data_IF_310131071990
#
_entry.id   IF_310131071990
#
_cell.length_a   1.000
_cell.length_b   1.000
_cell.length_c   1.000
_cell.angle_alpha   90.00
_cell.angle_beta   90.00
_cell.angle_gamma   90.00
#
_symmetry.space_group_name_H-M   'P 1'
#
loop_
_entity.id
_entity.type
_entity.pdbx_description
1 polymer ?
#
# COMPACT_ATOMS: atom_id res chain seq x y z
N UNK A 1 24.06 -34.81 26.69
CA UNK A 1 24.26 -34.76 25.52
C UNK A 1 24.32 -33.43 25.43
N UNK A 2 25.15 -32.43 25.18
CA UNK A 2 25.48 -30.99 25.54
C UNK A 2 25.14 -30.46 24.29
N UNK A 3 24.15 -30.10 23.50
CA UNK A 3 23.60 -29.24 22.36
C UNK A 3 24.31 -27.87 22.58
N UNK A 4 25.87 -28.21 21.54
CA UNK A 4 25.98 -26.75 21.27
C UNK A 4 25.40 -25.69 20.71
N UNK A 5 24.60 -24.46 21.08
CA UNK A 5 23.83 -23.49 20.67
C UNK A 5 25.15 -22.20 20.08
N UNK A 6 26.12 -22.60 19.64
CA UNK A 6 27.05 -21.46 19.47
C UNK A 6 27.15 -21.36 17.93
N UNK A 7 26.55 -21.49 17.31
CA UNK A 7 26.43 -21.88 15.49
C UNK A 7 25.04 -20.82 14.92
N UNK A 8 24.35 -20.09 15.45
CA UNK A 8 23.73 -19.27 15.28
C UNK A 8 24.75 -17.87 15.04
N UNK A 9 24.66 -17.06 13.88
CA UNK A 9 25.42 -16.14 13.49
C UNK A 9 23.73 -15.01 13.87
N UNK A 10 24.49 -14.08 14.71
CA UNK A 10 23.22 -13.14 14.86
C UNK A 10 22.75 -12.48 13.83
N UNK A 11 21.12 -12.72 13.55
CA UNK A 11 20.37 -12.45 12.64
C UNK A 11 20.56 -11.24 11.94
N UNK A 12 21.17 -10.14 11.13
CA UNK A 12 21.54 -9.36 10.39
C UNK A 12 20.45 -8.06 11.14
N UNK A 13 20.19 -7.49 11.91
CA UNK A 13 19.62 -6.70 12.23
C UNK A 13 18.85 -5.61 10.48
N UNK A 14 17.74 -6.24 9.73
CA UNK A 14 17.12 -5.71 9.24
C UNK A 14 17.20 -4.65 9.14
N UNK A 15 18.19 -3.41 8.44
CA UNK A 15 18.67 -2.18 8.71
C UNK A 15 17.48 -1.63 8.24
N UNK A 16 16.76 -1.17 9.00
CA UNK A 16 15.00 -0.09 8.50
C UNK A 16 15.68 0.31 7.50
N UNK A 17 15.17 0.08 6.24
CA UNK A 17 15.62 0.88 4.85
C UNK A 17 14.89 2.12 4.98
N UNK A 18 15.19 3.13 4.98
CA UNK A 18 14.96 4.13 4.71
C UNK A 18 15.03 5.24 4.02
N UNK A 19 14.31 4.94 2.52
CA UNK A 19 14.75 5.99 1.52
C UNK A 19 14.67 7.40 1.58
N UNK A 20 15.03 8.05 0.95
CA UNK A 20 15.41 9.67 0.85
C UNK A 20 14.92 9.78 -0.65
N UNK A 21 14.15 11.24 -0.70
CA UNK A 21 14.33 11.78 -1.89
C UNK A 21 15.36 12.59 -2.10
N UNK A 22 16.21 12.04 -2.98
CA UNK A 22 17.74 12.77 -3.43
C UNK A 22 17.40 13.85 -4.16
N UNK A 23 18.64 15.09 -4.13
CA UNK A 23 18.53 16.08 -4.40
C UNK A 23 18.17 16.40 -5.87
N UNK A 24 18.84 15.76 -6.89
CA UNK A 24 18.78 15.92 -8.56
C UNK A 24 17.96 14.22 -8.35
N UNK A 25 16.70 14.26 -8.29
CA UNK A 25 15.41 13.49 -8.65
C UNK A 25 14.94 12.98 -9.69
N UNK A 26 15.03 13.51 -10.35
CA UNK A 26 14.40 14.17 -11.56
C UNK A 26 15.21 13.04 -13.13
N UNK A 27 16.00 12.71 -13.01
CA UNK A 27 16.58 11.42 -13.43
C UNK A 27 16.15 10.20 -13.13
N UNK A 28 15.31 9.88 -14.69
CA UNK A 28 15.04 7.95 -14.39
C UNK A 28 16.04 7.43 -14.38
N UNK A 29 16.66 6.54 -13.06
CA UNK A 29 18.07 5.61 -13.18
C UNK A 29 18.47 4.92 -14.59
N UNK A 30 19.71 5.31 -14.78
CA UNK A 30 19.87 4.85 -16.39
C UNK A 30 20.17 3.09 -16.64
N UNK A 31 19.78 2.60 -15.83
CA UNK A 31 19.65 0.80 -15.73
C UNK A 31 17.91 0.71 -16.10
N UNK A 32 17.04 1.76 -15.70
CA UNK A 32 15.73 1.51 -15.91
C UNK A 32 15.43 1.87 -17.68
N UNK A 33 16.45 2.81 -18.02
CA UNK A 33 16.32 3.31 -19.28
C UNK A 33 16.41 2.54 -20.66
N UNK A 34 17.80 1.71 -20.19
CA UNK A 34 18.12 0.76 -21.18
C UNK A 34 17.25 -0.24 -21.15
N UNK A 35 16.23 -0.90 -19.94
CA UNK A 35 15.23 -1.99 -19.93
C UNK A 35 13.83 -1.54 -20.97
N UNK A 36 13.55 -0.20 -20.91
CA UNK A 36 12.57 0.25 -22.28
C UNK A 36 13.02 0.26 -23.46
N UNK A 37 14.31 -0.03 -23.40
CA UNK A 37 14.39 -0.15 -25.40
C UNK A 37 14.87 -1.62 -25.60
N UNK A 38 14.26 -2.70 -24.53
CA UNK A 38 14.73 -4.03 -24.53
C UNK A 38 13.11 -4.28 -25.60
N UNK A 39 13.60 -5.09 -27.03
CA UNK A 39 12.74 -5.74 -27.64
C UNK A 39 11.83 -6.97 -27.17
N UNK A 40 10.62 -7.18 -27.57
CA UNK A 40 9.78 -8.07 -27.25
C UNK A 40 9.04 -7.97 -26.04
N UNK A 41 9.01 -6.98 -24.97
CA UNK A 41 8.03 -6.61 -23.86
C UNK A 41 7.88 -5.14 -24.08
N UNK A 42 6.59 -4.70 -23.73
CA UNK A 42 5.95 -3.43 -23.33
C UNK A 42 6.80 -2.96 -21.90
N UNK A 43 7.37 -2.06 -21.90
CA UNK A 43 7.76 -1.43 -20.46
C UNK A 43 7.40 0.01 -20.04
N UNK A 44 7.35 0.21 -19.25
CA UNK A 44 6.28 1.41 -18.81
C UNK A 44 7.56 1.81 -17.48
N UNK A 45 7.86 3.22 -17.18
CA UNK A 45 8.43 3.60 -15.97
C UNK A 45 7.37 4.58 -15.57
N UNK A 46 6.89 4.63 -14.35
CA UNK A 46 6.02 5.82 -13.61
C UNK A 46 6.74 6.20 -12.76
N UNK A 47 6.72 7.28 -12.51
CA UNK A 47 7.48 8.32 -11.14
C UNK A 47 6.32 8.60 -10.19
N UNK A 48 6.78 8.42 -9.35
CA UNK A 48 5.97 8.94 -8.37
C UNK A 48 6.59 10.25 -7.89
N UNK A 49 5.71 11.09 -7.34
CA UNK A 49 6.35 12.31 -6.80
C UNK A 49 5.32 12.91 -5.67
N UNK A 50 5.40 13.39 -4.68
CA UNK A 50 5.18 13.88 -3.74
C UNK A 50 4.40 15.45 -4.08
N UNK A 51 3.63 15.65 -2.93
CA UNK A 51 2.87 17.23 -3.39
C UNK A 51 3.58 18.04 -3.63
N UNK A 52 5.14 18.50 -3.66
CA UNK A 52 6.41 19.32 -3.91
C UNK A 52 6.79 18.83 -5.11
N UNK A 53 5.92 18.20 -6.32
CA UNK A 53 6.76 17.70 -7.46
C UNK A 53 8.28 17.47 -7.08
N UNK A 54 8.69 16.37 -6.26
CA UNK A 54 9.52 15.84 -5.72
C UNK A 54 9.67 14.48 -5.88
N UNK A 55 10.69 13.76 -6.29
CA UNK A 55 10.58 12.20 -6.95
C UNK A 55 10.81 11.42 -5.62
N UNK A 56 9.76 10.62 -5.32
CA UNK A 56 10.08 9.79 -4.00
C UNK A 56 11.10 8.74 -4.69
N UNK A 57 10.30 7.82 -5.59
CA UNK A 57 10.50 6.39 -6.59
C UNK A 57 10.10 6.49 -7.43
N UNK A 58 10.07 4.99 -8.49
CA UNK A 58 9.90 5.09 -9.34
C UNK A 58 9.63 3.59 -9.62
N UNK A 59 8.45 2.93 -10.40
CA UNK A 59 8.15 1.46 -10.80
C UNK A 59 8.10 1.26 -11.92
N UNK A 60 9.27 1.07 -12.33
CA UNK A 60 9.12 -0.22 -13.79
C UNK A 60 8.30 -1.49 -13.76
N UNK A 61 6.93 -1.17 -14.69
CA UNK A 61 6.43 -2.29 -15.07
C UNK A 61 7.13 -2.63 -16.63
N UNK A 62 6.89 -4.07 -16.43
CA UNK A 62 7.07 -5.06 -17.48
C UNK A 62 5.99 -5.76 -18.35
N UNK A 63 5.51 -5.71 -19.15
CA UNK A 63 4.27 -6.37 -19.68
C UNK A 63 5.07 -7.51 -21.16
N UNK A 64 5.90 -8.41 -20.81
CA UNK A 64 5.90 -9.34 -21.47
C UNK A 64 5.30 -10.32 -22.81
N UNK A 65 6.04 -10.11 -23.89
CA UNK A 65 5.02 -10.97 -24.54
C UNK A 65 3.96 -12.39 -24.26
N UNK A 66 4.76 -12.76 -23.64
CA UNK A 66 4.11 -14.65 -23.14
C UNK A 66 4.72 -14.70 -21.53
N UNK A 67 3.92 -14.77 -21.09
CA UNK A 67 3.75 -14.82 -18.99
C UNK A 67 3.12 -13.92 -18.25
N UNK A 68 3.82 -13.12 -17.30
CA UNK A 68 3.29 -12.74 -16.00
C UNK A 68 3.61 -11.26 -16.48
N UNK A 69 2.96 -10.28 -16.48
CA UNK A 69 3.67 -8.89 -16.00
C UNK A 69 4.44 -8.57 -14.83
N UNK A 70 5.34 -7.96 -14.80
CA UNK A 70 6.34 -7.74 -13.37
C UNK A 70 6.25 -6.48 -13.35
N UNK A 71 6.73 -5.72 -11.60
CA UNK A 71 6.77 -4.56 -11.53
C UNK A 71 7.78 -4.66 -10.86
N UNK A 72 8.88 -3.47 -10.94
CA UNK A 72 10.49 -3.51 -10.01
C UNK A 72 9.89 -1.94 -9.32
N UNK A 73 10.10 -1.91 -8.20
CA UNK A 73 10.47 -0.51 -7.36
C UNK A 73 11.83 -0.04 -7.52
N UNK A 74 12.11 0.69 -7.29
CA UNK A 74 13.27 2.04 -7.43
C UNK A 74 13.03 2.68 -6.38
N UNK A 75 14.03 2.87 -5.52
CA UNK A 75 13.30 4.13 -4.27
C UNK A 75 15.59 4.31 -4.19
N UNK A 76 16.22 5.56 -3.73
CA UNK A 76 17.22 6.03 -3.25
C UNK A 76 17.28 5.71 -1.91
N UNK A 77 18.75 4.51 -2.25
CA UNK A 77 19.53 4.41 -1.12
C UNK A 77 20.85 5.62 -0.38
N UNK A 78 20.22 6.13 0.38
CA UNK A 78 21.03 7.12 1.03
C UNK A 78 22.59 6.84 1.00
N UNK A 79 22.54 5.86 1.78
CA UNK A 79 24.02 4.61 2.31
C UNK A 79 24.93 4.25 0.91
N UNK A 80 24.34 4.04 0.14
CA UNK A 80 24.75 3.70 -1.22
C UNK A 80 25.16 4.81 -2.28
N UNK A 81 24.47 6.02 -1.78
CA UNK A 81 23.90 6.98 -2.76
C UNK A 81 23.90 6.78 -4.21
N UNK A 82 22.74 5.40 -4.68
CA UNK A 82 22.37 5.05 -5.48
C UNK A 82 20.95 4.83 -5.88
N UNK A 83 19.94 4.54 -6.63
CA UNK A 83 18.87 4.30 -6.96
C UNK A 83 18.94 2.46 -6.56
N UNK A 84 18.28 1.89 -5.82
CA UNK A 84 18.42 0.40 -5.92
C UNK A 84 16.66 -0.25 -6.20
N UNK A 85 16.75 -2.07 -6.44
CA UNK A 85 15.48 -2.20 -6.13
C UNK A 85 14.86 -2.55 -5.38
N UNK A 86 14.41 -1.53 -4.64
CA UNK A 86 13.73 -1.94 -3.18
C UNK A 86 12.37 -0.74 -3.45
N UNK A 87 10.88 -1.29 -2.63
CA UNK A 87 10.21 -0.35 -2.70
C UNK A 87 10.25 0.45 -1.33
N UNK A 88 9.38 1.65 -1.76
CA UNK A 88 8.86 2.50 -0.75
C UNK A 88 8.87 2.30 0.26
N UNK A 89 8.78 1.94 1.56
CA UNK A 89 8.33 1.16 2.64
C UNK A 89 6.32 1.56 2.75
N UNK A 90 6.52 2.32 3.61
CA UNK A 90 4.98 3.28 4.10
C UNK A 90 4.93 4.37 3.11
N UNK A 91 3.92 5.08 3.78
CA UNK A 91 3.54 6.27 3.67
C UNK A 91 3.74 7.25 2.49
N UNK A 92 3.33 5.90 1.17
CA UNK A 92 4.00 6.41 -0.23
C UNK A 92 3.30 7.13 -1.01
N UNK A 93 3.36 8.33 -1.59
CA UNK A 93 2.68 9.23 -2.15
C UNK A 93 1.70 8.83 -3.25
N UNK A 94 0.67 9.84 -3.58
CA UNK A 94 -0.04 9.07 -5.07
C UNK A 94 0.36 9.19 -6.28
N UNK A 95 0.42 7.97 -7.15
CA UNK A 95 1.01 8.42 -8.30
C UNK A 95 0.02 9.66 -8.86
N UNK A 96 1.18 10.86 -9.56
CA UNK A 96 0.49 12.59 -9.85
C UNK A 96 -0.12 12.86 -8.90
N UNK A 97 0.46 12.76 -7.64
CA UNK A 97 0.05 13.40 -6.37
C UNK A 97 0.44 14.94 -6.58
N UNK A 98 1.31 15.08 -7.77
CA UNK A 98 2.12 16.53 -7.49
C UNK A 98 1.09 17.32 -8.14
N UNK A 99 0.26 17.28 -9.38
CA UNK A 99 -0.45 17.59 -9.99
C UNK A 99 -1.62 17.97 -9.18
N UNK A 100 -2.10 17.77 -7.60
CA UNK A 100 -3.26 18.12 -6.49
C UNK A 100 -3.12 19.37 -6.23
N UNK A 101 -1.64 19.98 -6.10
CA UNK A 101 -1.19 20.83 -5.50
C UNK A 101 -1.59 22.31 -6.49
N UNK A 102 -2.65 22.74 -5.90
CA UNK A 102 -2.60 24.21 -6.38
C UNK A 102 -4.20 23.91 -7.33
N UNK A 103 -4.96 22.73 -7.25
CA UNK A 103 -5.97 22.19 -8.04
C UNK A 103 -7.13 22.26 -7.61
N UNK A 104 -8.13 22.81 -8.45
CA UNK A 104 -9.70 22.52 -7.33
C UNK A 104 -10.41 21.50 -7.90
N UNK A 105 -9.58 21.05 -8.75
CA UNK A 105 -10.58 19.40 -9.34
C UNK A 105 -11.32 19.03 -8.63
N UNK A 106 -12.24 18.16 -8.83
CA UNK A 106 -12.43 16.48 -8.64
C UNK A 106 -11.37 16.04 -8.76
N UNK A 107 -11.53 14.55 -7.71
CA UNK A 107 -9.93 13.40 -7.83
C UNK A 107 -10.71 12.31 -8.38
N UNK A 108 -10.51 11.47 -9.29
CA UNK A 108 -10.93 10.44 -9.83
C UNK A 108 -9.74 9.31 -8.90
N UNK A 109 -9.85 8.17 -8.18
CA UNK A 109 -8.85 7.14 -8.00
C UNK A 109 -8.99 6.15 -8.48
N UNK A 110 -8.21 5.60 -9.53
CA UNK A 110 -8.28 4.22 -9.79
C UNK A 110 -7.40 3.04 -9.16
N UNK A 111 -7.00 2.19 -9.55
CA UNK A 111 -5.98 0.90 -8.90
C UNK A 111 -4.68 0.67 -9.61
N UNK A 112 -4.43 1.11 -10.77
CA UNK A 112 -3.23 1.53 -11.62
C UNK A 112 -2.68 2.45 -12.35
N UNK A 113 -1.35 2.42 -12.42
CA UNK A 113 -0.74 3.61 -13.45
C UNK A 113 -1.04 3.65 -14.91
N UNK A 114 -1.73 2.16 -15.14
CA UNK A 114 -1.66 2.17 -16.27
C UNK A 114 -3.81 2.73 -16.35
N UNK A 115 -4.50 2.81 -16.07
CA UNK A 115 -5.91 3.64 -15.73
C UNK A 115 -5.57 4.26 -15.76
N UNK A 116 -4.84 4.94 -14.43
CA UNK A 116 -4.77 6.44 -14.10
C UNK A 116 -3.64 7.29 -15.32
N UNK A 117 -2.74 6.42 -16.55
CA UNK A 117 -2.75 7.34 -17.62
C UNK A 117 -4.32 7.24 -18.79
N UNK A 118 -4.74 6.48 -18.70
CA UNK A 118 -5.51 6.15 -19.82
C UNK A 118 -6.67 6.98 -19.16
N UNK A 119 -6.89 7.26 -17.88
CA UNK A 119 -8.39 8.04 -17.50
C UNK A 119 -7.79 9.34 -17.44
N UNK A 120 -6.67 10.10 -17.38
CA UNK A 120 -6.15 11.14 -17.36
C UNK A 120 -6.32 11.62 -19.07
N UNK A 121 -5.98 10.70 -19.97
CA UNK A 121 -6.56 11.30 -21.33
C UNK A 121 -8.38 11.27 -21.51
N UNK A 122 -8.56 9.88 -20.80
CA UNK A 122 -10.46 11.13 -21.23
C UNK A 122 -10.75 11.99 -20.24
N UNK A 123 -9.95 12.00 -19.14
CA UNK A 123 -11.22 13.78 -18.33
C UNK A 123 -10.12 14.23 -18.62
N UNK A 124 -9.32 14.54 -18.92
CA UNK A 124 -8.34 15.21 -19.50
C UNK A 124 -8.50 17.07 -17.99
N UNK A 125 -8.84 17.58 -18.07
CA UNK A 125 -9.14 19.26 -17.44
C UNK A 125 -10.57 19.00 -16.42
N UNK A 126 -11.36 17.83 -16.48
CA UNK A 126 -11.91 17.99 -15.66
C UNK A 126 -11.98 17.51 -14.38
N UNK A 127 -10.93 16.34 -14.32
CA UNK A 127 -10.61 15.62 -13.06
C UNK A 127 -8.84 15.59 -13.13
N UNK A 128 -8.59 15.37 -11.75
CA UNK A 128 -7.34 15.07 -11.42
C UNK A 128 -7.41 13.39 -10.92
N UNK A 129 -6.62 12.75 -11.77
CA UNK A 129 -6.68 11.16 -11.64
C UNK A 129 -5.18 10.89 -10.77
N UNK A 130 -5.32 10.36 -9.94
CA UNK A 130 -4.70 9.62 -8.93
C UNK A 130 -4.24 8.04 -8.76
N UNK A 131 -3.61 7.15 -8.33
CA UNK A 131 -4.04 5.88 -7.99
C UNK A 131 -2.37 5.91 -6.97
N UNK A 132 -2.82 4.38 -6.27
CA UNK A 132 -1.60 3.84 -5.47
C UNK A 132 -0.74 2.90 -5.72
N UNK A 133 0.29 2.72 -5.59
CA UNK A 133 1.73 1.80 -5.88
C UNK A 133 1.13 0.41 -5.32
N UNK A 134 1.19 -0.68 -5.88
CA UNK A 134 1.75 -1.96 -5.43
C UNK A 134 0.41 -2.91 -5.44
N UNK A 135 -0.51 -2.48 -6.53
CA UNK A 135 -1.52 -3.08 -6.39
C UNK A 135 -2.97 -3.20 -5.59
N UNK A 136 -3.92 -4.37 -5.62
CA UNK A 136 -4.82 -4.11 -4.39
C UNK A 136 -4.44 -4.37 -3.25
N UNK A 137 -3.41 -4.85 -3.10
CA UNK A 137 -2.92 -5.19 -1.49
C UNK A 137 -1.97 -4.53 -0.88
N UNK A 138 -1.48 -2.58 -1.17
CA UNK A 138 -0.89 -1.91 -0.55
C UNK A 138 -1.22 -0.90 -0.68
N UNK A 139 -2.95 -1.13 -0.43
CA UNK A 139 -3.68 -0.10 -0.51
C UNK A 139 -3.29 1.02 0.54
N UNK A 140 -3.21 0.18 1.92
CA UNK A 140 -3.13 0.63 3.10
C UNK A 140 -1.57 1.45 3.18
N UNK A 141 -0.96 1.28 2.53
CA UNK A 141 0.75 1.74 2.27
C UNK A 141 0.72 3.11 1.78
N UNK A 142 -0.12 3.62 1.64
CA UNK A 142 -0.23 4.65 1.03
C UNK A 142 -0.98 6.45 1.85
N UNK A 143 0.17 7.19 1.19
CA UNK A 143 -0.69 8.62 2.16
C UNK A 143 -1.73 9.45 1.16
N UNK A 144 -2.85 9.20 1.90
CA UNK A 144 -4.08 10.16 1.12
C UNK A 144 -4.16 11.63 1.29
N UNK A 145 -3.02 11.81 2.30
CA UNK A 145 -3.44 13.56 3.23
C UNK A 145 -3.81 14.74 2.24
N UNK A 146 -2.92 14.05 0.71
CA UNK A 146 -2.95 15.25 -0.63
C UNK A 146 -4.66 14.94 -0.77
N UNK A 147 -5.08 14.34 -0.38
CA UNK A 147 -7.00 14.24 -0.70
C UNK A 147 -7.49 15.01 0.12
N UNK A 148 -7.11 16.04 0.86
CA UNK A 148 -8.25 16.46 1.99
C UNK A 148 -8.67 17.60 1.52
N UNK A 149 -9.70 17.61 1.53
CA UNK A 149 -11.00 18.27 0.93
C UNK A 149 -11.25 18.76 -0.27
N UNK A 150 -10.90 17.06 -0.87
CA UNK A 150 -11.69 17.40 -2.46
C UNK A 150 -12.20 16.17 -2.64
N UNK A 151 -13.27 16.69 -3.74
CA UNK A 151 -14.24 15.52 -4.13
C UNK A 151 -13.60 14.13 -4.40
N UNK A 152 -14.06 13.08 -4.36
CA UNK A 152 -13.46 11.77 -4.41
C UNK A 152 -14.23 10.57 -4.83
N UNK A 153 -13.97 10.55 -6.15
CA UNK A 153 -14.53 9.29 -6.79
C UNK A 153 -13.78 7.94 -7.22
N UNK A 154 -14.15 7.02 -6.45
CA UNK A 154 -13.76 5.98 -6.62
C UNK A 154 -13.96 5.53 -7.94
N UNK A 155 -12.72 4.54 -8.75
CA UNK A 155 -13.26 3.42 -9.76
C UNK A 155 -12.70 2.66 -10.10
N UNK A 156 -13.35 0.95 -9.47
CA UNK A 156 -12.69 0.04 -9.00
C UNK A 156 -12.30 -0.50 -10.72
N UNK A 157 -11.25 -1.36 -10.85
CA UNK A 157 -11.60 -2.28 -11.68
C UNK A 157 -12.65 -3.09 -11.35
N UNK A 158 -13.40 -4.17 -12.91
CA UNK A 158 -14.53 -4.65 -12.69
C UNK A 158 -14.62 -5.94 -12.10
N UNK A 159 -13.71 -6.31 -11.09
CA UNK A 159 -13.77 -7.40 -10.35
C UNK A 159 -13.94 -7.11 -8.59
N UNK A 160 -13.90 -8.33 -7.97
CA UNK A 160 -14.26 -8.41 -6.65
C UNK A 160 -12.87 -8.09 -5.61
N UNK A 161 -11.96 -7.89 -6.71
CA UNK A 161 -10.18 -7.57 -5.63
C UNK A 161 -10.42 -5.83 -5.58
N UNK A 162 -10.70 -5.36 -7.00
CA UNK A 162 -11.00 -4.21 -7.15
C UNK A 162 -11.91 -3.39 -6.40
N UNK A 163 -13.17 -4.25 -6.30
CA UNK A 163 -14.04 -3.63 -5.51
C UNK A 163 -13.43 -3.86 -3.94
N UNK A 164 -12.90 -4.96 -3.75
CA UNK A 164 -12.07 -4.55 -1.99
C UNK A 164 -11.28 -3.37 -1.71
N UNK A 165 -10.48 -3.30 -2.79
CA UNK A 165 -9.10 -2.16 -2.78
C UNK A 165 -9.91 -0.86 -2.64
N UNK A 166 -11.05 -0.83 -3.40
CA UNK A 166 -11.35 0.68 -3.42
C UNK A 166 -12.32 0.86 -1.76
N UNK A 167 -13.09 0.15 -1.93
CA UNK A 167 -13.63 -0.40 -0.12
C UNK A 167 -12.58 0.28 0.74
N UNK A 168 -11.46 -0.47 0.63
CA UNK A 168 -10.44 -0.44 1.80
C UNK A 168 -9.51 0.87 1.74
N UNK A 169 -9.81 1.79 0.42
CA UNK A 169 -9.46 3.48 0.18
C UNK A 169 -10.44 4.27 0.92
N UNK A 170 -11.70 3.76 0.77
CA UNK A 170 -12.67 4.22 1.28
C UNK A 170 -12.82 4.30 2.43
N UNK A 171 -12.53 3.04 3.43
CA UNK A 171 -12.36 3.03 4.62
C UNK A 171 -11.39 4.42 5.28
N UNK A 172 -10.10 3.73 4.75
CA UNK A 172 -8.87 4.63 5.28
C UNK A 172 -9.17 5.97 5.05
N UNK A 173 -9.71 6.98 4.08
CA UNK A 173 -10.00 8.33 3.43
C UNK A 173 -11.04 8.74 4.88
N UNK A 174 -12.01 7.95 4.67
CA UNK A 174 -12.91 8.49 6.29
C UNK A 174 -12.48 8.29 7.35
N UNK A 175 -12.12 7.04 7.83
CA UNK A 175 -11.33 6.59 9.24
C UNK A 175 -10.40 8.25 9.68
N UNK A 176 -9.37 8.40 8.60
CA UNK A 176 -8.31 9.40 8.51
C UNK A 176 -9.01 10.63 8.38
N UNK A 177 -10.61 10.98 8.14
CA UNK A 177 -11.17 12.18 8.01
C UNK A 177 -10.13 13.33 6.72
N UNK A 178 -10.27 12.54 5.86
CA UNK A 178 -9.63 13.01 4.76
C UNK A 178 -10.65 14.10 3.91
N UNK A 179 -11.81 13.07 4.14
CA UNK A 179 -13.22 13.88 3.60
C UNK A 179 -14.21 13.09 4.31
N UNK A 180 -15.86 13.61 4.11
CA UNK A 180 -16.84 12.78 4.75
C UNK A 180 -17.58 12.11 3.68
N UNK A 181 -17.10 12.45 2.44
CA UNK A 181 -17.90 11.90 1.26
C UNK A 181 -17.01 11.37 0.29
N UNK A 182 -17.63 9.81 -0.24
CA UNK A 182 -16.97 9.28 -1.40
C UNK A 182 -18.05 8.84 -2.21
N UNK A 183 -17.80 9.15 -3.72
CA UNK A 183 -18.92 8.87 -4.76
C UNK A 183 -18.07 7.63 -5.13
N UNK A 184 -18.56 6.14 -6.06
CA UNK A 184 -18.11 5.58 -6.56
C UNK A 184 -18.83 5.19 -7.57
N UNK A 185 -17.93 4.60 -8.60
CA UNK A 185 -18.64 4.37 -10.01
C UNK A 185 -18.93 2.85 -9.71
N UNK A 186 -20.13 2.54 -10.62
CA UNK A 186 -20.93 1.00 -10.22
C UNK A 186 -20.91 0.89 -11.69
N UNK A 187 -20.42 -0.19 -12.22
CA UNK A 187 -20.11 -0.97 -13.23
C UNK A 187 -21.10 -2.34 -13.68
N UNK A 188 -21.97 -2.12 -14.57
CA UNK A 188 -23.10 -2.72 -14.83
C UNK A 188 -22.27 -4.42 -15.55
N UNK A 189 -22.81 -5.36 -15.64
CA UNK A 189 -22.52 -6.66 -16.01
C UNK A 189 -22.25 -6.55 -17.28
N UNK A 190 -22.53 -5.68 -18.41
CA UNK A 190 -21.88 -5.20 -19.35
C UNK A 190 -21.05 -4.79 -19.65
N UNK A 191 -19.91 -4.71 -18.42
CA UNK A 191 -18.47 -4.52 -18.57
C UNK A 191 -17.78 -5.82 -18.47
N UNK A 192 -16.88 -6.59 -18.96
CA UNK A 192 -15.76 -7.52 -18.65
C UNK A 192 -15.72 -8.01 -17.42
N UNK A 193 -15.38 -8.74 -16.98
CA UNK A 193 -14.34 -8.67 -15.65
C UNK A 193 -13.15 -8.34 -15.99
N UNK A 194 -12.49 -7.69 -15.22
CA UNK A 194 -11.33 -7.36 -14.65
C UNK A 194 -11.37 -6.42 -15.74
N UNK A 195 -12.14 -5.60 -16.59
CA UNK A 195 -11.94 -4.24 -16.75
C UNK A 195 -11.66 -2.70 -16.52
N UNK A 196 -11.00 -2.49 -17.03
CA UNK A 196 -10.49 -1.26 -16.45
C UNK A 196 -10.59 0.01 -17.53
N UNK A 197 -10.41 1.21 -16.74
CA UNK A 197 -9.85 2.67 -17.49
C UNK A 197 -8.69 2.64 -18.85
N UNK A 198 -8.13 1.65 -18.85
CA UNK A 198 -6.89 1.49 -20.21
C UNK A 198 -7.43 1.05 -21.42
N UNK A 199 -8.79 -0.11 -20.86
CA UNK A 199 -9.06 -1.42 -21.53
C UNK A 199 -10.35 -0.06 -22.91
N UNK A 200 -10.53 -1.20 -23.85
CA UNK A 200 -11.10 -0.60 -25.03
C UNK A 200 -12.88 -0.70 -24.55
N UNK A 201 -13.61 0.42 -24.49
CA UNK A 201 -14.53 0.80 -24.27
C UNK A 201 -15.96 -0.50 -24.91
N UNK A 202 -16.83 -1.34 -23.84
CA UNK A 202 -17.14 -2.31 -24.01
C UNK A 202 -18.48 -2.01 -25.04
N UNK A 203 -18.22 -2.59 -26.65
CA UNK A 203 -19.36 -2.29 -27.25
C UNK A 203 -21.24 -2.70 -26.48
N UNK A 204 -21.03 -3.59 -26.12
CA UNK A 204 -22.86 -4.15 -25.46
C UNK A 204 -22.67 -2.90 -24.30
N UNK A 205 -22.06 -2.30 -23.81
CA UNK A 205 -22.67 -1.16 -23.06
C UNK A 205 -22.29 -0.12 -23.91
N UNK A 206 -21.68 0.70 -24.92
CA UNK A 206 -21.82 1.72 -26.05
C UNK A 206 -23.59 1.40 -27.05
N UNK A 207 -23.70 0.09 -26.94
CA UNK A 207 -24.88 -0.25 -27.85
C UNK A 207 -26.31 -0.20 -27.26
N UNK A 208 -26.38 -0.07 -25.39
CA UNK A 208 -27.16 0.49 -24.44
C UNK A 208 -26.84 1.90 -24.05
N UNK A 209 -26.22 3.02 -25.37
CA UNK A 209 -26.23 3.92 -24.75
C UNK A 209 -25.25 4.52 -23.06
N UNK A 210 -24.59 4.02 -23.26
CA UNK A 210 -23.84 4.12 -21.99
C UNK A 210 -22.68 4.59 -22.32
N UNK A 211 -22.14 5.57 -21.94
CA UNK A 211 -20.83 6.20 -22.23
C UNK A 211 -19.84 6.45 -21.13
N UNK A 212 -18.79 6.79 -21.27
CA UNK A 212 -17.65 7.01 -20.33
C UNK A 212 -18.33 7.97 -19.17
N UNK A 213 -19.10 9.04 -19.48
CA UNK A 213 -19.09 10.42 -18.74
C UNK A 213 -20.20 10.21 -18.66
N UNK A 214 -21.66 9.20 -18.77
CA UNK A 214 -22.70 9.04 -18.30
C UNK A 214 -22.68 7.99 -17.17
N UNK A 215 -21.10 7.30 -16.85
CA UNK A 215 -21.12 6.65 -15.85
C UNK A 215 -20.14 7.70 -14.80
N UNK A 216 -20.16 8.76 -14.62
CA UNK A 216 -19.53 9.70 -13.83
C UNK A 216 -21.08 10.44 -13.96
N UNK A 217 -22.23 10.96 -14.28
CA UNK A 217 -23.37 11.66 -14.30
C UNK A 217 -24.02 10.29 -13.19
N UNK A 218 -23.76 8.95 -12.95
CA UNK A 218 -24.61 8.14 -12.53
C UNK A 218 -23.94 7.47 -11.60
N UNK A 219 -22.66 8.08 -11.02
CA UNK A 219 -22.34 7.92 -9.52
C UNK A 219 -22.63 7.60 -8.28
N UNK A 220 -22.98 6.82 -7.39
CA UNK A 220 -23.43 7.01 -6.40
C UNK A 220 -22.59 7.13 -5.06
N UNK A 221 -23.22 7.49 -3.80
CA UNK A 221 -22.70 7.57 -2.93
C UNK A 221 -21.72 5.93 -2.80
N UNK A 222 -20.98 6.25 -1.96
CA UNK A 222 -19.80 4.87 -1.42
C UNK A 222 -20.64 4.30 0.10
N UNK A 223 -20.69 3.31 -0.27
CA UNK A 223 -21.20 2.91 0.93
C UNK A 223 -21.04 1.34 1.35
N UNK A 224 -20.35 1.38 2.62
CA UNK A 224 -19.39 0.00 2.68
C UNK A 224 -20.22 -0.71 2.93
N UNK A 225 -20.21 -2.37 2.13
CA UNK A 225 -20.69 -4.13 2.92
C UNK A 225 -20.06 -3.91 3.77
N UNK A 226 -21.00 -4.30 4.82
CA UNK A 226 -20.51 -4.76 6.26
C UNK A 226 -19.84 -5.72 6.20
N UNK A 227 -19.92 -7.00 5.38
CA UNK A 227 -18.81 -8.14 5.55
C UNK A 227 -17.70 -7.34 5.12
N UNK A 228 -17.25 -7.46 3.99
CA UNK A 228 -16.50 -6.76 2.94
C UNK A 228 -15.65 -5.54 4.23
N UNK A 229 -16.01 -4.94 4.90
CA UNK A 229 -16.01 -3.96 5.75
C UNK A 229 -15.58 -4.62 6.83
N UNK A 230 -15.82 -5.35 7.27
CA UNK A 230 -15.24 -6.17 8.88
C UNK A 230 -14.08 -7.16 8.58
N UNK A 231 -14.28 -7.78 6.86
CA UNK A 231 -13.19 -8.58 6.69
C UNK A 231 -11.82 -7.85 6.53
N UNK A 232 -11.93 -6.11 6.25
CA UNK A 232 -10.71 -5.69 5.75
C UNK A 232 -10.53 -4.43 7.29
N UNK A 233 -11.17 -4.59 8.08
CA UNK A 233 -10.74 -4.27 9.19
C UNK A 233 -10.05 -5.15 10.48
N UNK A 234 -10.52 -6.43 10.01
CA UNK A 234 -10.10 -7.70 10.53
C UNK A 234 -7.96 -8.18 10.26
N UNK A 235 -7.96 -7.80 8.73
CA UNK A 235 -6.82 -7.71 8.29
C UNK A 235 -6.23 -6.70 8.57
N UNK A 236 -6.75 -5.71 9.26
CA UNK A 236 -5.54 -4.46 9.77
C UNK A 236 -4.83 -4.42 10.79
N UNK A 237 -6.31 -5.48 11.66
CA UNK A 237 -6.10 -5.62 13.10
C UNK A 237 -4.87 -6.60 13.27
N UNK A 238 -4.78 -7.78 11.93
CA UNK A 238 -3.60 -8.76 11.95
C UNK A 238 -2.40 -8.34 11.75
N UNK A 239 -2.41 -7.25 10.50
CA UNK A 239 -1.01 -6.41 10.30
C UNK A 239 -0.29 -5.60 11.28
N UNK A 240 -1.36 -4.89 12.22
CA UNK A 240 -0.84 -4.14 13.61
C UNK A 240 -0.27 -5.09 14.38
N UNK A 241 -0.57 -5.55 14.81
CA UNK A 241 -0.63 -6.58 15.75
C UNK A 241 0.87 -8.12 15.50
N UNK A 242 0.79 -8.19 14.11
CA UNK A 242 2.41 -8.73 13.39
C UNK A 242 3.28 -7.45 13.26
N UNK A 243 3.23 -6.16 13.55
CA UNK A 243 3.72 -5.12 13.41
C UNK A 243 4.22 -5.12 15.07
N UNK A 244 4.05 -5.03 15.69
CA UNK A 244 4.00 -4.75 17.33
C UNK A 244 4.65 -6.17 17.67
N UNK A 245 4.52 -7.53 17.47
CA UNK A 245 5.78 -8.70 17.56
C UNK A 245 6.68 -8.40 17.27
N UNK A 246 7.12 -7.94 15.90
CA UNK A 246 8.63 -7.86 15.33
C UNK A 246 9.13 -6.62 16.27
N UNK A 247 8.39 -5.20 16.62
CA UNK A 247 8.90 -4.10 17.13
C UNK A 247 9.29 -4.98 18.99
N UNK A 248 8.44 -5.68 19.74
CA UNK A 248 8.61 -6.21 20.52
C UNK A 248 9.81 -7.01 20.62
N UNK A 249 9.80 -8.06 19.31
CA UNK A 249 11.66 -9.00 19.02
C UNK A 249 12.49 -7.98 19.24
N UNK A 250 12.45 -7.18 18.11
CA UNK A 250 13.96 -6.22 18.24
C UNK A 250 14.33 -5.71 19.45
N UNK A 251 13.51 -5.55 20.78
CA UNK A 251 13.47 -4.70 21.99
C UNK A 251 13.84 -5.79 22.61
N UNK A 252 13.49 -6.63 22.62
CA UNK A 252 13.33 -8.11 24.11
C UNK A 252 13.44 -9.52 23.68
N UNK A 253 14.33 -9.89 24.23
CA UNK A 253 14.93 -11.88 23.94
C UNK A 253 13.77 -12.48 25.01
N UNK A 254 12.83 -13.46 25.04
CA UNK A 254 12.59 -14.16 26.00
C UNK A 254 13.66 -15.52 26.23
N UNK A 255 13.98 -15.60 27.36
CA UNK A 255 14.49 -16.62 27.55
C UNK A 255 13.97 -18.03 28.61
N UNK A 256 14.12 -18.65 27.62
CA UNK A 256 13.12 -20.15 28.51
C UNK A 256 13.74 -20.67 29.21
N UNK A 257 14.61 -20.66 29.76
CA UNK A 257 15.60 -21.58 30.85
C UNK A 257 14.73 -20.33 32.13
N UNK A 258 14.66 -19.71 32.09
CA UNK A 258 14.35 -18.96 33.25
C UNK A 258 13.04 -18.35 32.88
N UNK A 259 12.27 -18.30 32.07
CA UNK A 259 10.47 -18.24 31.66
C UNK A 259 10.45 -16.35 31.99
N UNK A 260 11.83 -15.65 31.53
CA UNK A 260 12.14 -14.00 31.79
C UNK A 260 12.06 -13.70 30.55
N UNK A 261 12.53 -12.41 30.44
CA UNK A 261 12.19 -11.25 29.04
C UNK A 261 13.92 -10.69 29.39
N UNK A 262 14.62 -10.14 28.21
CA UNK A 262 15.43 -9.59 28.38
C UNK A 262 15.89 -8.67 27.76
N UNK A 263 15.62 -7.08 28.15
CA UNK A 263 15.33 -6.06 27.57
C UNK A 263 17.41 -5.76 26.71
N UNK A 264 16.87 -5.51 25.47
CA UNK A 264 18.19 -5.49 24.96
C UNK A 264 18.54 -4.13 25.40
N UNK A 265 18.28 -3.03 25.32
CA UNK A 265 18.81 -1.68 25.19
C UNK A 265 19.31 -1.31 26.70
N UNK A 266 18.71 -2.16 27.96
CA UNK A 266 18.91 -1.84 29.26
C UNK A 266 20.01 -2.78 29.63
N UNK A 267 19.44 -3.88 28.95
CA UNK A 267 20.46 -5.11 29.52
C UNK A 267 20.05 -5.55 30.82
N UNK A 268 19.04 -5.49 31.16
CA UNK A 268 17.98 -6.02 32.37
C UNK A 268 17.36 -7.12 32.00
N UNK A 269 16.61 -8.27 32.99
CA UNK A 269 15.73 -8.91 32.51
C UNK A 269 14.29 -8.29 33.50
N UNK A 270 13.13 -8.66 32.74
CA UNK A 270 12.25 -7.57 32.64
C UNK A 270 10.83 -8.72 33.00
N UNK A 271 10.28 -8.74 34.06
CA UNK A 271 9.27 -10.21 34.15
C UNK A 271 8.10 -9.44 33.08
N UNK A 272 7.36 -10.27 32.55
CA UNK A 272 6.10 -10.14 31.89
C UNK A 272 4.79 -9.27 32.54
N UNK A 273 4.69 -9.08 33.63
CA UNK A 273 3.96 -7.91 34.18
C UNK A 273 4.47 -6.32 33.54
N UNK A 274 5.74 -6.34 33.67
CA UNK A 274 6.66 -4.86 32.98
C UNK A 274 6.25 -5.23 31.64
N UNK A 275 6.11 -5.92 30.46
CA UNK A 275 6.41 -6.40 29.49
C UNK A 275 5.14 -6.09 29.09
N UNK A 276 3.72 -6.48 29.62
CA UNK A 276 2.22 -6.09 29.34
C UNK A 276 2.28 -4.92 30.04
N UNK A 277 2.31 -4.27 31.09
CA UNK A 277 2.07 -2.66 31.30
C UNK A 277 2.66 -1.90 30.37
N UNK A 278 3.80 -2.03 29.58
CA UNK A 278 4.37 -1.01 28.65
C UNK A 278 3.74 -1.49 27.14
N UNK A 279 3.19 -2.47 26.70
CA UNK A 279 3.04 -2.88 25.70
C UNK A 279 1.48 -3.47 25.41
N UNK A 280 0.76 -3.90 26.40
CA UNK A 280 -0.77 -4.27 26.38
C UNK A 280 -1.58 -2.77 25.62
N UNK A 281 -1.42 -2.10 25.77
CA UNK A 281 -1.89 -1.11 25.53
C UNK A 281 -2.05 -0.69 24.20
N UNK A 282 -0.93 -0.98 23.04
CA UNK A 282 -0.84 -1.16 21.89
C UNK A 282 -1.39 -2.45 21.09
N UNK A 283 -1.58 -3.49 21.58
CA UNK A 283 -2.41 -4.73 20.89
C UNK A 283 -4.05 -3.95 20.97
N UNK A 284 -4.42 -3.83 19.73
CA UNK A 284 -6.08 -3.43 19.74
C UNK A 284 -6.25 -5.23 19.61
N UNK A 285 -7.73 -5.37 20.24
CA UNK A 285 -8.34 -6.79 20.49
C UNK A 285 -9.94 -5.62 20.33
N UNK A 286 -10.62 -6.65 19.69
CA UNK A 286 -12.56 -6.62 19.47
C UNK A 286 -12.40 -7.15 21.00
N UNK A 287 -11.90 -7.71 21.92
CA UNK A 287 -12.76 -8.35 23.30
C UNK A 287 -12.37 -7.79 24.30
N UNK A 288 -11.62 -6.22 24.43
CA UNK A 288 -11.12 -5.28 25.23
C UNK A 288 -10.09 -6.21 26.49
N UNK A 289 -9.51 -7.21 26.20
CA UNK A 289 -9.13 -8.09 27.14
C UNK A 289 -7.60 -8.85 26.62
N UNK A 290 -6.93 -7.74 26.36
CA UNK A 290 -5.34 -8.35 26.13
C UNK A 290 -4.31 -8.81 26.88
N UNK A 291 -4.38 -9.72 27.01
CA UNK A 291 -2.87 -10.67 27.67
C UNK A 291 -2.31 -11.34 26.45
N UNK A 292 -0.84 -10.13 26.91
CA UNK A 292 -0.08 -10.21 25.68
C UNK A 292 1.01 -11.13 26.06
N UNK A 293 0.69 -11.59 27.16
CA UNK A 293 1.52 -13.29 27.54
C UNK A 293 0.89 -14.10 26.92
N UNK A 294 -0.15 -14.40 26.58
CA UNK A 294 -0.98 -15.62 25.93
C UNK A 294 -0.69 -15.69 24.28
N UNK A 295 -0.89 -13.87 23.84
CA UNK A 295 -1.06 -14.13 22.14
C UNK A 295 0.96 -13.94 22.47
N UNK A 296 1.88 -13.46 22.87
CA UNK A 296 3.53 -13.34 22.80
C UNK A 296 3.62 -15.05 22.55
N UNK A 297 3.46 -15.69 23.75
CA UNK A 297 3.38 -17.25 23.63
C UNK A 297 3.15 -18.14 22.62
N UNK A 298 1.79 -18.21 22.44
CA UNK A 298 0.73 -18.80 21.16
C UNK A 298 1.43 -18.45 20.27
N UNK A 299 2.09 -17.51 19.56
CA UNK A 299 2.52 -17.28 18.50
C UNK A 299 3.99 -17.84 17.67
N UNK A 300 3.50 -18.41 16.33
CA UNK A 300 4.52 -19.44 15.64
C UNK A 300 6.09 -18.80 15.66
N UNK A 301 5.79 -17.39 15.32
CA UNK A 301 7.01 -16.38 15.04
C UNK A 301 7.98 -16.44 15.93
N UNK A 302 7.27 -16.59 17.27
CA UNK A 302 7.96 -15.96 18.87
C UNK A 302 8.80 -17.52 19.29
N UNK A 303 7.94 -18.87 19.51
CA UNK A 303 8.73 -19.90 18.70
C UNK A 303 9.46 -20.37 18.12
N UNK A 304 9.60 -19.53 17.31
CA UNK A 304 10.49 -19.67 16.45
C UNK A 304 12.01 -18.81 16.76
N UNK A 305 11.87 -17.86 17.02
CA UNK A 305 13.02 -16.71 17.92
C UNK A 305 13.68 -17.89 19.31
#
# INVERSE_FOLDING_TARGET
MSHNYDNYPPKEKKDSYKPIIPPEADQVPSGMIKDLQRTGSENYIYQYKDINNRTCFYIKRTDPARGKKSFTPMSFDPDKNTWVPKAWPDDRPLFKEHLLNGSDKPVIIVEGEKAANAAAKIFKDSFDIVCWSGGSNQVHLTNYAALKDKDITLWPDNDAAGIEAMTEAALILLDQGVTDKIDIIKLSKLFPEKWDLADHFPTDAANKGINIWGLIETKGEFVADTKLEKKIRKRWEELDNKSLIFDIADQYVYVRQTDEWFEIKTHEFVTMTKLNHDWAHKFRDNSGRGDLSIRLLANPLINAL
#
